data_IF_148765408370
#
_entry.id   IF_148765408370
#
_cell.length_a   1.000
_cell.length_b   1.000
_cell.length_c   1.000
_cell.angle_alpha   90.00
_cell.angle_beta   90.00
_cell.angle_gamma   90.00
#
_symmetry.space_group_name_H-M   'P 1'
#
loop_
_entity.id
_entity.type
_entity.pdbx_description
1 polymer ?
#
# COMPACT_ATOMS: atom_id res chain seq x y z
N UNK A 1 7.80 -0.85 49.04
CA UNK A 1 7.28 -1.38 48.00
C UNK A 1 5.88 -0.30 47.19
N UNK A 2 6.31 0.34 46.98
CA UNK A 2 5.23 1.35 46.38
C UNK A 2 5.53 2.50 45.26
N UNK A 3 6.72 2.34 44.55
CA UNK A 3 7.42 3.48 43.77
C UNK A 3 7.45 3.16 42.37
N UNK A 4 7.32 2.07 41.99
CA UNK A 4 7.50 1.33 40.27
C UNK A 4 5.80 1.10 39.82
N UNK A 5 4.80 1.72 40.44
CA UNK A 5 3.50 1.51 39.85
C UNK A 5 2.99 2.94 38.80
N UNK A 6 2.97 3.71 39.17
CA UNK A 6 2.49 5.35 39.15
C UNK A 6 4.17 5.89 38.18
N UNK A 7 4.73 5.68 37.21
CA UNK A 7 5.71 6.24 36.04
C UNK A 7 5.92 4.84 35.14
N UNK A 8 5.34 3.91 35.09
CA UNK A 8 5.35 3.32 34.11
C UNK A 8 4.35 3.62 32.60
N UNK A 9 4.05 4.67 32.23
CA UNK A 9 4.49 5.26 31.37
C UNK A 9 5.89 4.72 30.54
N UNK A 10 6.09 3.91 29.75
CA UNK A 10 7.04 3.63 29.01
C UNK A 10 7.24 4.09 27.84
N UNK A 11 8.33 5.30 27.91
CA UNK A 11 8.49 6.25 26.99
C UNK A 11 8.53 4.84 25.65
N UNK A 12 7.91 5.30 24.62
CA UNK A 12 8.24 4.01 23.32
C UNK A 12 9.46 4.01 23.13
N UNK A 13 10.42 3.02 23.41
CA UNK A 13 11.91 2.61 22.66
C UNK A 13 12.37 3.66 21.55
N UNK A 14 13.04 4.99 21.91
CA UNK A 14 13.76 5.39 20.65
C UNK A 14 14.10 5.00 19.50
N UNK A 15 14.52 3.58 20.02
CA UNK A 15 14.84 2.44 19.10
C UNK A 15 13.54 1.71 19.35
N UNK A 16 12.35 1.09 17.88
CA UNK A 16 11.73 0.17 18.30
C UNK A 16 12.56 -1.59 18.21
N UNK A 17 12.68 -2.79 18.57
CA UNK A 17 12.76 -3.21 18.79
C UNK A 17 12.50 -4.43 16.75
N UNK A 18 11.31 -3.82 16.48
CA UNK A 18 10.57 -4.52 15.45
C UNK A 18 11.05 -3.68 14.12
N UNK A 19 10.46 -2.37 14.29
CA UNK A 19 10.60 -1.06 13.39
C UNK A 19 11.75 -0.09 14.23
N UNK A 20 12.68 0.60 13.02
CA UNK A 20 13.69 1.67 13.77
C UNK A 20 12.98 2.74 13.47
N UNK A 21 13.22 4.08 14.55
CA UNK A 21 12.89 5.34 14.57
C UNK A 21 13.60 6.04 12.87
N UNK A 22 15.21 5.00 12.90
CA UNK A 22 16.00 6.04 11.05
C UNK A 22 15.35 5.98 10.21
N UNK A 23 14.25 4.24 10.24
CA UNK A 23 13.84 4.22 8.50
C UNK A 23 12.40 5.21 8.73
N UNK A 24 12.44 6.16 9.69
CA UNK A 24 10.89 7.25 9.28
C UNK A 24 12.09 8.39 8.90
N UNK A 25 11.36 8.33 7.75
CA UNK A 25 12.24 9.87 7.11
C UNK A 25 11.53 10.96 6.83
N UNK A 26 11.42 12.23 7.23
CA UNK A 26 11.00 13.51 7.50
C UNK A 26 10.58 14.01 6.32
N UNK A 27 9.53 14.33 5.47
CA UNK A 27 9.28 14.46 4.40
C UNK A 27 8.68 16.42 4.54
N UNK A 28 8.89 17.36 4.50
CA UNK A 28 8.23 18.79 4.83
C UNK A 28 7.13 18.69 3.81
N UNK A 29 7.32 18.72 2.57
CA UNK A 29 6.66 18.38 1.25
C UNK A 29 6.33 17.34 0.55
N UNK A 30 4.79 16.83 0.58
CA UNK A 30 4.92 15.45 -0.18
C UNK A 30 4.92 15.47 -1.86
N UNK A 31 5.02 14.84 -2.33
CA UNK A 31 5.26 14.54 -4.28
C UNK A 31 4.09 15.20 -4.62
N UNK A 32 3.82 15.97 -5.72
CA UNK A 32 2.44 15.73 -6.20
C UNK A 32 1.97 14.04 -6.46
N UNK A 33 0.88 14.22 -6.18
CA UNK A 33 -0.39 13.47 -6.49
C UNK A 33 0.15 11.96 -7.93
N UNK A 34 0.27 13.14 -8.77
CA UNK A 34 0.23 12.69 -10.16
C UNK A 34 1.87 12.12 -10.48
N UNK A 35 2.64 12.44 -9.21
CA UNK A 35 3.93 11.75 -9.38
C UNK A 35 4.11 10.44 -9.21
N UNK A 36 3.10 9.76 -8.14
CA UNK A 36 3.31 8.62 -7.66
C UNK A 36 1.85 7.92 -7.89
N UNK A 37 2.45 6.35 -7.59
CA UNK A 37 0.93 5.29 -7.62
C UNK A 37 0.65 4.78 -6.08
N UNK A 38 -0.62 5.24 -6.24
CA UNK A 38 -1.03 5.62 -4.97
C UNK A 38 -1.74 3.99 -4.59
N UNK A 39 -1.83 4.03 -3.22
CA UNK A 39 -1.99 2.58 -2.47
C UNK A 39 -2.54 2.98 -0.88
N UNK A 40 -4.16 2.21 -0.86
CA UNK A 40 -4.50 2.30 0.67
C UNK A 40 -4.58 0.67 0.94
N UNK A 41 -4.85 0.69 2.07
CA UNK A 41 -5.16 -0.29 3.41
C UNK A 41 -5.73 0.03 4.57
N UNK A 42 -6.33 -0.85 4.85
CA UNK A 42 -7.28 -0.88 5.69
C UNK A 42 -7.54 -2.11 7.15
N UNK A 43 -7.27 -1.60 8.37
CA UNK A 43 -7.54 -2.52 9.40
C UNK A 43 -9.35 -2.15 9.97
N UNK A 44 -9.82 -3.07 9.99
CA UNK A 44 -11.55 -2.41 10.69
C UNK A 44 -11.61 -3.45 11.70
N UNK A 45 -12.43 -2.55 13.15
CA UNK A 45 -12.72 -2.65 13.82
C UNK A 45 -14.48 -3.01 13.73
N UNK A 46 -15.08 -3.22 15.10
CA UNK A 46 -16.50 -3.80 15.15
C UNK A 46 -17.10 -3.07 15.87
N UNK A 47 -16.15 -2.22 16.62
CA UNK A 47 -16.97 -1.65 18.23
C UNK A 47 -16.43 -0.49 18.06
N UNK A 48 -17.68 0.24 18.49
CA UNK A 48 -17.92 1.78 18.19
C UNK A 48 -17.25 2.26 19.72
N UNK A 49 -16.93 1.54 20.71
CA UNK A 49 -16.91 2.07 21.93
C UNK A 49 -16.32 0.92 22.61
N UNK A 50 -14.79 1.45 22.98
CA UNK A 50 -13.53 1.00 23.86
C UNK A 50 -13.03 -0.09 23.10
N UNK A 51 -13.32 -0.62 22.36
CA UNK A 51 -12.17 -1.59 21.26
C UNK A 51 -11.26 -1.01 20.62
N UNK A 52 -10.35 -1.79 19.73
CA UNK A 52 -9.83 -1.53 18.68
C UNK A 52 -10.29 -0.46 17.78
N UNK A 53 -9.09 0.41 17.00
CA UNK A 53 -9.59 0.90 16.06
C UNK A 53 -9.68 0.38 14.41
N UNK A 54 -10.65 1.10 14.20
CA UNK A 54 -10.36 1.26 12.45
C UNK A 54 -9.77 2.21 11.94
N UNK A 55 -8.57 1.57 10.93
CA UNK A 55 -7.74 2.64 10.25
C UNK A 55 -7.50 2.61 8.93
N UNK A 56 -7.98 3.57 8.45
CA UNK A 56 -7.55 3.94 6.45
C UNK A 56 -5.87 4.28 6.76
N UNK A 57 -4.60 3.97 5.89
CA UNK A 57 -3.57 4.70 5.62
C UNK A 57 -3.56 4.55 4.11
N UNK A 58 -3.35 5.90 3.56
CA UNK A 58 -3.22 5.93 2.21
C UNK A 58 -1.47 6.00 1.91
N UNK A 59 -0.74 5.05 0.99
CA UNK A 59 0.85 5.51 0.82
C UNK A 59 0.92 5.74 -0.88
N UNK A 60 1.99 6.72 -1.08
CA UNK A 60 2.22 6.82 -2.88
C UNK A 60 3.27 6.60 -2.23
N UNK A 61 3.96 5.65 -4.03
CA UNK A 61 4.98 5.19 -4.43
C UNK A 61 5.47 6.30 -5.62
N UNK A 62 6.71 6.64 -5.24
CA UNK A 62 7.26 7.50 -6.65
C UNK A 62 8.04 6.68 -7.28
N UNK A 63 8.13 7.09 -8.74
CA UNK A 63 9.08 6.89 -9.79
C UNK A 63 10.80 6.11 -9.33
N UNK A 64 10.92 6.56 -8.07
CA UNK A 64 12.38 6.11 -7.60
C UNK A 64 12.14 4.75 -6.67
N UNK A 65 10.66 4.50 -6.19
CA UNK A 65 10.31 3.61 -5.50
C UNK A 65 9.98 3.82 -3.89
N UNK A 66 10.80 5.20 -4.05
CA UNK A 66 10.40 5.99 -2.77
C UNK A 66 8.71 5.53 -1.82
N UNK A 67 8.61 5.17 -1.03
CA UNK A 67 6.93 5.25 -0.02
C UNK A 67 6.89 6.17 0.88
N UNK A 68 6.03 7.06 0.43
CA UNK A 68 4.69 8.02 1.70
C UNK A 68 3.87 7.25 2.04
N UNK A 69 3.71 7.84 3.30
CA UNK A 69 2.55 8.06 3.83
C UNK A 69 1.98 9.34 4.15
N UNK A 70 1.10 9.18 3.03
CA UNK A 70 0.37 10.27 2.72
C UNK A 70 -0.73 10.89 3.21
N UNK A 71 -1.61 9.88 3.91
CA UNK A 71 -2.82 10.27 4.72
C UNK A 71 -3.30 9.17 5.58
N UNK A 72 -3.44 9.31 7.12
CA UNK A 72 -4.21 8.53 7.83
C UNK A 72 -6.16 8.83 8.59
N UNK A 73 -6.13 7.74 8.63
CA UNK A 73 -8.02 7.89 9.45
C UNK A 73 -7.77 6.90 9.91
N UNK A 74 -7.83 7.17 11.43
CA UNK A 74 -7.75 6.23 12.50
C UNK A 74 -8.98 6.99 13.47
N UNK A 75 -10.09 5.89 14.01
CA UNK A 75 -11.42 6.24 14.75
C UNK A 75 -11.89 4.69 15.25
N UNK A 76 -12.40 4.99 16.86
CA UNK A 76 -13.42 4.36 17.49
C UNK A 76 -14.77 4.28 16.40
N UNK A 77 -15.19 4.16 15.75
CA UNK A 77 -16.34 4.75 14.96
C UNK A 77 -17.39 3.41 14.55
N UNK A 78 -18.31 3.65 14.24
CA UNK A 78 -19.43 3.22 13.81
C UNK A 78 -19.10 2.41 12.12
N UNK A 79 -19.42 1.59 11.25
CA UNK A 79 -18.86 0.93 10.33
C UNK A 79 -19.60 2.04 9.21
N UNK A 80 -20.74 2.73 9.39
CA UNK A 80 -21.60 3.83 8.41
C UNK A 80 -19.92 5.27 8.28
N UNK A 81 -19.33 5.47 9.76
CA UNK A 81 -18.77 6.19 9.79
C UNK A 81 -17.16 6.22 8.79
N UNK A 82 -16.83 5.10 9.05
CA UNK A 82 -15.60 4.67 8.55
C UNK A 82 -15.85 4.40 6.86
N UNK A 83 -16.45 3.49 6.43
CA UNK A 83 -17.20 3.39 5.17
C UNK A 83 -17.46 4.80 4.48
N UNK A 84 -17.98 5.71 5.16
CA UNK A 84 -17.84 7.41 4.22
C UNK A 84 -16.34 7.81 4.73
N UNK A 85 -15.46 7.74 5.87
CA UNK A 85 -14.35 8.21 5.70
C UNK A 85 -13.36 7.34 4.41
N UNK A 86 -13.46 6.31 4.19
CA UNK A 86 -12.89 5.37 3.35
C UNK A 86 -13.48 5.92 1.77
N UNK A 87 -14.85 5.94 1.30
CA UNK A 87 -14.80 6.85 -0.08
C UNK A 87 -14.36 7.48 -0.02
N UNK A 88 -14.10 9.09 0.87
CA UNK A 88 -13.46 10.02 0.88
C UNK A 88 -12.02 9.77 0.76
N UNK A 89 -11.26 9.02 1.01
CA UNK A 89 -10.11 8.64 0.66
C UNK A 89 -9.71 8.32 -0.56
N UNK A 90 -10.99 7.29 -0.97
CA UNK A 90 -10.74 6.92 -2.71
C UNK A 90 -10.96 8.13 -3.41
N UNK A 91 -11.78 9.11 -3.40
CA UNK A 91 -12.04 10.22 -4.14
C UNK A 91 -10.96 11.14 -4.34
N UNK A 92 -10.32 11.23 -2.89
CA UNK A 92 -8.84 12.29 -3.18
C UNK A 92 -7.55 11.89 -3.61
N UNK A 93 -7.71 10.70 -3.18
CA UNK A 93 -6.32 10.18 -3.54
C UNK A 93 -6.14 9.03 -4.88
N UNK A 94 -7.19 8.70 -4.93
CA UNK A 94 -7.51 7.85 -6.02
C UNK A 94 -6.68 6.59 -6.01
N UNK A 95 -6.54 5.81 -5.20
CA UNK A 95 -5.65 4.74 -5.17
C UNK A 95 -5.79 3.52 -6.35
N UNK A 96 -4.73 2.95 -6.65
CA UNK A 96 -4.62 2.03 -7.98
C UNK A 96 -5.24 0.86 -7.37
N UNK A 97 -5.21 0.53 -5.49
CA UNK A 97 -5.29 -0.26 -5.28
C UNK A 97 -5.69 -0.69 -3.16
N UNK A 98 -6.48 -0.99 -3.12
CA UNK A 98 -6.50 -1.25 -1.61
C UNK A 98 -6.57 -2.46 -1.03
N UNK A 99 -5.57 -2.29 -0.06
CA UNK A 99 -5.77 -3.44 0.93
C UNK A 99 -6.88 -4.09 2.14
N UNK A 100 -7.33 -5.17 2.06
CA UNK A 100 -8.02 -5.07 3.67
C UNK A 100 -7.78 -6.37 3.89
N UNK A 101 -8.23 -6.64 5.10
CA UNK A 101 -7.91 -8.16 5.92
C UNK A 101 -9.06 -8.77 5.34
N UNK A 102 -9.30 -10.40 4.84
CA UNK A 102 -10.22 -11.23 4.88
C UNK A 102 -11.14 -11.64 6.15
N UNK A 103 -11.85 -11.08 6.95
CA UNK A 103 -12.20 -11.46 7.81
C UNK A 103 -13.58 -11.47 8.10
N UNK A 104 -14.11 -11.62 9.33
CA UNK A 104 -15.72 -12.08 9.05
C UNK A 104 -16.46 -10.05 9.03
N UNK A 105 -15.80 -9.79 9.94
CA UNK A 105 -16.03 -8.35 9.53
C UNK A 105 -15.81 -7.39 8.03
N UNK A 106 -15.36 -7.72 7.13
CA UNK A 106 -15.13 -7.52 6.07
C UNK A 106 -16.12 -8.20 4.87
N UNK A 107 -16.51 -9.54 5.58
CA UNK A 107 -17.66 -10.02 5.05
C UNK A 107 -19.23 -9.42 5.36
N UNK A 108 -19.20 -8.80 6.53
CA UNK A 108 -20.42 -8.57 6.99
C UNK A 108 -20.52 -7.05 6.58
N UNK A 109 -19.69 -6.54 6.69
CA UNK A 109 -19.80 -5.09 6.12
C UNK A 109 -19.36 -4.67 4.44
N UNK A 110 -18.64 -5.31 4.04
CA UNK A 110 -18.96 -5.66 2.58
C UNK A 110 -19.89 -5.15 1.15
N UNK A 111 -20.72 -5.80 1.75
CA UNK A 111 -21.77 -5.52 1.11
C UNK A 111 -22.13 -3.99 0.98
N UNK A 112 -22.53 -3.19 2.11
CA UNK A 112 -22.68 -1.99 2.52
C UNK A 112 -21.72 -1.09 2.03
N UNK A 113 -20.55 -0.94 1.91
CA UNK A 113 -19.39 -0.69 1.56
C UNK A 113 -19.44 -0.56 -0.18
N UNK A 114 -19.52 -1.49 -0.46
CA UNK A 114 -19.72 -1.84 -2.21
C UNK A 114 -21.02 -1.06 -2.34
N UNK A 115 -22.27 -0.83 -1.97
CA UNK A 115 -23.41 0.27 -2.53
C UNK A 115 -23.24 1.26 -1.99
N UNK A 116 -22.11 1.61 -1.09
CA UNK A 116 -21.63 3.46 -0.62
C UNK A 116 -20.69 3.61 -1.93
N UNK A 117 -19.64 2.71 -2.22
CA UNK A 117 -18.46 3.21 -3.20
C UNK A 117 -19.44 3.62 -4.77
N UNK A 118 -20.66 2.52 -4.87
CA UNK A 118 -21.51 2.95 -6.08
C UNK A 118 -21.92 4.19 -6.39
N UNK A 119 -22.83 4.60 -5.32
CA UNK A 119 -23.40 5.61 -4.94
C UNK A 119 -22.57 7.14 -4.70
N UNK A 120 -21.54 6.58 -4.20
CA UNK A 120 -20.45 7.76 -4.20
C UNK A 120 -19.51 8.38 -5.14
N UNK A 121 -19.21 6.99 -5.95
CA UNK A 121 -18.83 6.75 -7.40
C UNK A 121 -16.86 6.99 -6.91
N UNK A 122 -17.20 6.48 -5.68
CA UNK A 122 -15.44 6.12 -5.24
C UNK A 122 -14.75 4.41 -5.72
N UNK A 123 -14.57 4.51 -6.75
CA UNK A 123 -14.50 3.18 -7.23
C UNK A 123 -12.54 3.08 -6.80
N UNK A 124 -12.14 1.69 -6.24
CA UNK A 124 -11.10 0.96 -6.62
C UNK A 124 -10.58 -0.04 -6.10
N UNK A 125 -9.80 -0.60 -7.06
CA UNK A 125 -9.44 -1.97 -6.68
C UNK A 125 -9.56 -2.80 -5.05
N UNK A 126 -10.41 -3.23 -4.68
CA UNK A 126 -9.90 -3.96 -3.72
C UNK A 126 -9.47 -5.21 -3.38
N UNK A 127 -8.52 -5.53 -2.48
CA UNK A 127 -7.76 -6.95 -2.29
C UNK A 127 -7.84 -7.32 -0.87
N UNK A 128 -8.34 -8.47 -0.30
CA UNK A 128 -8.51 -8.77 0.64
C UNK A 128 -7.38 -10.28 1.01
N UNK A 129 -6.74 -10.11 1.69
CA UNK A 129 -5.47 -10.75 2.74
C UNK A 129 -5.90 -11.74 3.64
N UNK A 130 -5.89 -13.05 3.74
CA UNK A 130 -5.65 -13.52 5.09
C UNK A 130 -5.23 -13.31 6.07
N UNK A 131 -5.88 -13.36 6.77
CA UNK A 131 -5.25 -13.23 8.39
C UNK A 131 -4.77 -14.12 9.45
N UNK A 132 -4.59 -15.35 8.97
CA UNK A 132 -3.44 -16.46 9.04
C UNK A 132 -1.95 -16.33 9.28
N UNK A 133 -1.51 -16.56 10.72
CA UNK A 133 -0.04 -15.94 11.09
C UNK A 133 0.10 -15.46 11.66
N UNK A 134 1.04 -15.23 12.44
CA UNK A 134 1.44 -14.06 13.43
C UNK A 134 1.76 -12.44 12.69
N UNK A 135 1.20 -11.49 13.59
CA UNK A 135 1.36 -10.28 13.16
C UNK A 135 2.45 -9.57 12.88
N UNK A 136 3.76 -9.91 13.44
CA UNK A 136 5.23 -9.51 12.77
C UNK A 136 5.00 -10.51 11.05
N UNK A 137 5.00 -11.52 11.11
CA UNK A 137 4.96 -12.26 9.91
C UNK A 137 4.67 -11.45 8.85
N UNK A 138 3.40 -10.75 8.84
CA UNK A 138 2.59 -10.22 8.13
C UNK A 138 2.92 -8.58 7.54
N UNK A 139 3.63 -8.59 8.89
CA UNK A 139 4.23 -7.01 8.52
C UNK A 139 5.67 -7.10 8.25
N UNK A 140 5.87 -8.52 7.64
CA UNK A 140 7.18 -8.64 7.25
C UNK A 140 8.04 -7.82 5.88
N UNK A 141 6.80 -7.12 4.95
CA UNK A 141 6.66 -6.88 3.70
C UNK A 141 7.07 -5.33 3.69
N UNK A 142 6.66 -4.89 4.67
CA UNK A 142 6.38 -3.72 5.14
C UNK A 142 8.23 -2.70 5.50
N UNK A 143 8.50 -3.96 6.78
CA UNK A 143 9.41 -4.14 7.39
C UNK A 143 10.53 -3.73 6.40
N UNK A 144 10.76 -4.98 5.50
CA UNK A 144 12.03 -5.33 4.65
C UNK A 144 12.14 -3.71 3.71
N UNK A 145 10.80 -3.19 2.84
CA UNK A 145 10.62 -2.19 2.10
C UNK A 145 11.13 -1.00 3.24
N UNK A 146 10.87 -0.43 4.47
CA UNK A 146 11.42 0.81 5.35
C UNK A 146 12.93 0.20 6.12
N UNK A 147 13.37 -0.70 5.88
CA UNK A 147 14.45 -1.14 6.03
C UNK A 147 15.63 -0.70 5.03
N UNK A 148 15.03 -1.17 3.54
CA UNK A 148 16.04 -0.38 2.58
C UNK A 148 16.14 0.81 2.10
N UNK A 149 14.38 1.58 2.35
CA UNK A 149 14.76 2.68 1.69
C UNK A 149 13.86 3.47 2.52
N UNK A 150 13.40 3.00 3.91
CA UNK A 150 12.82 4.16 4.75
C UNK A 150 11.32 4.16 4.56
N UNK A 151 10.36 5.25 5.22
CA UNK A 151 9.21 5.98 4.80
C UNK A 151 9.23 6.79 5.45
N UNK A 152 9.11 7.65 4.46
CA UNK A 152 8.48 8.84 4.43
C UNK A 152 7.52 9.58 4.89
N UNK A 153 7.56 10.76 6.00
CA UNK A 153 6.35 10.60 7.00
C UNK A 153 5.86 12.46 6.46
N UNK A 154 5.26 13.00 6.64
CA UNK A 154 5.16 14.52 6.85
C UNK A 154 4.69 14.72 8.38
N UNK A 155 6.14 14.94 9.01
CA UNK A 155 6.41 15.29 10.29
C UNK A 155 5.78 16.56 11.11
N UNK A 156 4.87 17.01 10.55
CA UNK A 156 3.94 18.47 10.62
C UNK A 156 2.32 17.77 10.70
N UNK A 157 2.39 16.45 10.32
CA UNK A 157 1.16 15.76 10.62
C UNK A 157 0.70 15.64 12.22
N UNK A 158 -0.76 16.14 12.35
CA UNK A 158 -1.11 16.11 13.58
C UNK A 158 -1.25 14.46 14.20
N UNK A 159 -1.09 13.83 13.26
CA UNK A 159 -1.40 12.11 13.61
C UNK A 159 0.59 11.78 13.82
N UNK A 160 1.28 12.46 13.24
CA UNK A 160 2.67 11.73 13.26
C UNK A 160 3.40 10.97 14.32
N UNK A 161 2.99 11.82 16.07
CA UNK A 161 3.53 11.16 16.71
C UNK A 161 3.02 10.05 17.65
N UNK A 162 1.39 9.62 16.98
CA UNK A 162 1.09 8.36 17.74
C UNK A 162 1.06 7.87 16.72
N UNK A 163 1.40 7.57 15.01
CA UNK A 163 1.57 6.74 14.17
C UNK A 163 3.43 6.29 14.75
N UNK A 164 4.24 6.90 14.69
CA UNK A 164 5.25 6.72 15.13
C UNK A 164 5.91 6.10 16.46
N UNK A 165 4.74 6.33 17.67
CA UNK A 165 4.84 5.60 18.55
C UNK A 165 4.10 4.31 18.60
N UNK A 166 3.43 4.04 18.47
CA UNK A 166 2.60 2.55 17.15
C UNK A 166 3.17 1.91 17.02
N UNK A 167 3.90 2.27 15.74
CA UNK A 167 5.41 1.74 15.18
C UNK A 167 6.56 1.17 15.67
N UNK A 168 6.87 1.92 17.08
CA UNK A 168 8.11 1.73 17.45
C UNK A 168 8.26 0.50 18.64
N UNK A 169 6.57 0.64 19.36
CA UNK A 169 5.92 -0.03 19.78
C UNK A 169 5.51 -1.57 19.76
N UNK A 170 5.66 -1.94 18.37
CA UNK A 170 5.25 -2.91 17.84
C UNK A 170 6.42 -4.24 17.79
N UNK A 171 6.49 -5.36 18.40
CA UNK A 171 4.61 -5.92 18.57
C UNK A 171 4.11 -6.35 19.77
N UNK A 172 4.95 -5.26 21.10
CA UNK A 172 4.90 -5.62 22.11
C UNK A 172 3.56 -3.90 22.33
N UNK A 173 3.30 -3.56 21.66
CA UNK A 173 2.35 -2.21 21.95
C UNK A 173 0.84 -2.85 22.22
N UNK A 174 -0.06 -1.41 22.85
CA UNK A 174 -1.41 -2.06 23.40
C UNK A 174 -1.94 -2.20 22.16
N UNK A 175 -1.82 -1.13 21.06
CA UNK A 175 -2.80 -0.96 19.93
C UNK A 175 -1.39 -1.36 18.99
N UNK A 176 -1.83 -1.82 17.69
CA UNK A 176 -0.93 -2.78 16.82
C UNK A 176 -2.02 -2.26 14.93
N UNK A 177 -3.06 -1.58 15.18
CA UNK A 177 -3.95 -1.10 13.79
C UNK A 177 -3.32 -0.38 12.83
N UNK A 178 -2.79 0.22 13.31
CA UNK A 178 -1.94 0.87 12.15
C UNK A 178 -0.73 0.27 11.30
N UNK A 179 -0.20 -0.49 12.17
CA UNK A 179 0.66 -1.80 11.55
C UNK A 179 0.11 -2.65 11.00
N UNK A 180 -0.98 -3.37 11.22
CA UNK A 180 -1.38 -4.05 10.78
C UNK A 180 -2.15 -3.62 8.98
N UNK A 181 -2.81 -2.46 9.06
CA UNK A 181 -3.34 -1.60 8.12
C UNK A 181 -2.12 -1.53 6.95
N UNK A 182 -0.92 -1.20 7.87
CA UNK A 182 1.10 -0.82 7.06
C UNK A 182 1.20 -1.70 6.24
N UNK A 183 0.50 -3.20 6.78
CA UNK A 183 1.32 -4.57 6.44
C UNK A 183 0.93 -5.36 5.38
N UNK A 184 -1.13 -4.90 5.78
CA UNK A 184 -1.53 -5.23 4.48
C UNK A 184 -1.49 -4.18 3.27
N UNK A 185 -1.17 -3.13 2.84
CA UNK A 185 -0.69 -2.42 2.26
C UNK A 185 1.18 -3.09 1.17
N UNK A 186 1.77 -3.46 2.45
CA UNK A 186 2.92 -4.13 1.92
C UNK A 186 2.78 -5.58 1.03
N UNK A 187 1.85 -6.03 1.59
CA UNK A 187 1.26 -7.28 1.20
C UNK A 187 0.88 -7.39 -0.41
N UNK A 188 0.84 -6.02 -0.22
CA UNK A 188 -0.36 -5.80 -1.89
C UNK A 188 0.52 -5.39 -3.00
N UNK A 189 1.62 -4.56 -2.09
CA UNK A 189 2.97 -4.37 -2.92
C UNK A 189 3.64 -5.11 -3.38
N UNK A 190 3.91 -5.97 -2.64
CA UNK A 190 4.62 -7.36 -3.07
C UNK A 190 4.17 -7.89 -4.50
N UNK A 191 2.54 -7.99 -4.34
CA UNK A 191 1.89 -8.71 -5.47
C UNK A 191 1.84 -7.66 -6.71
N UNK A 192 2.02 -6.41 -6.34
CA UNK A 192 2.08 -5.51 -7.57
C UNK A 192 3.75 -5.68 -8.31
N UNK A 193 3.71 -6.30 -9.55
CA UNK A 193 4.94 -6.72 -10.53
C UNK A 193 4.96 -5.28 -10.70
N UNK A 194 6.43 -4.52 -10.53
CA UNK A 194 7.01 -3.30 -11.24
C UNK A 194 6.37 -3.43 -13.05
N UNK A 195 5.65 -2.89 -13.24
CA UNK A 195 5.70 -3.00 -14.86
C UNK A 195 6.91 -2.65 -15.11
N UNK A 196 7.68 -3.62 -16.26
CA UNK A 196 8.50 -4.16 -16.94
C UNK A 196 8.20 -3.04 -17.87
N UNK A 197 9.78 -1.97 -18.10
CA UNK A 197 10.02 -1.03 -19.10
C UNK A 197 8.99 -2.17 -20.46
N UNK A 198 8.46 -1.52 -20.92
CA UNK A 198 8.31 -2.21 -22.55
C UNK A 198 9.46 -2.68 -23.26
N UNK A 199 10.00 -3.65 -23.26
CA UNK A 199 11.18 -4.05 -23.87
C UNK A 199 10.63 -3.30 -25.17
N UNK A 200 11.59 -2.39 -25.65
CA UNK A 200 11.66 -1.56 -27.00
C UNK A 200 11.05 -2.88 -28.26
N UNK A 201 10.39 -2.28 -29.16
CA UNK A 201 9.54 -3.55 -29.53
C UNK A 201 11.29 -3.69 -30.44
N UNK A 202 11.54 -4.90 -30.27
CA UNK A 202 12.49 -5.47 -31.31
C UNK A 202 11.84 -5.33 -33.02
N UNK A 203 12.98 -4.51 -33.32
CA UNK A 203 11.77 -4.31 -34.99
C UNK A 203 11.63 -5.53 -35.50
N UNK A 204 10.74 -6.23 -35.64
CA UNK A 204 10.14 -8.06 -36.29
C UNK A 204 11.49 -8.02 -36.81
N UNK A 205 12.27 -9.18 -36.79
CA UNK A 205 13.04 -9.69 -37.97
C UNK A 205 11.83 -9.76 -38.71
N UNK A 206 11.71 -9.02 -39.84
CA UNK A 206 11.25 -9.54 -40.70
C UNK A 206 11.72 -10.22 -41.47
N UNK A 207 12.07 -11.53 -41.32
CA UNK A 207 12.17 -12.79 -42.12
C UNK A 207 10.82 -12.83 -42.90
N UNK A 208 11.06 -12.09 -43.81
CA UNK A 208 10.45 -11.79 -44.96
C UNK A 208 10.11 -13.04 -45.64
N UNK A 209 10.74 -14.12 -45.55
CA UNK A 209 10.90 -15.38 -46.61
C UNK A 209 11.22 -14.81 -48.06
N UNK A 210 10.97 -13.12 -48.04
CA UNK A 210 10.60 -12.89 -49.59
C UNK A 210 12.14 -12.06 -49.48
N UNK A 211 12.94 -13.04 -50.21
CA UNK A 211 14.17 -13.11 -51.08
C UNK A 211 13.60 -12.07 -52.35
N UNK A 212 14.15 -10.77 -52.76
CA UNK A 212 13.90 -10.13 -54.28
C UNK A 212 14.34 -11.04 -54.74
N UNK A 213 14.14 -11.88 -55.55
CA UNK A 213 15.09 -12.34 -56.25
C UNK A 213 15.46 -11.38 -57.30
N UNK A 214 17.05 -11.17 -57.07
CA UNK A 214 17.43 -10.52 -58.06
C UNK A 214 17.73 -11.33 -59.30
N UNK A 215 17.35 -9.36 -60.17
CA UNK A 215 17.29 -9.28 -61.95
C UNK A 215 18.39 -10.04 -62.26
N UNK A 216 19.50 -10.55 -61.64
CA UNK A 216 20.48 -11.65 -62.28
C UNK A 216 20.38 -13.44 -61.96
N UNK A 217 19.32 -13.66 -61.56
CA UNK A 217 19.00 -14.85 -61.54
C UNK A 217 17.36 -14.78 -62.08
N UNK A 218 17.37 -14.22 -63.26
CA UNK A 218 16.19 -15.33 -64.16
C UNK A 218 16.87 -16.03 -65.54
N UNK A 219 16.40 -17.26 -65.16
CA UNK A 219 16.82 -18.14 -66.39
C UNK A 219 17.08 -17.48 -67.86
N UNK A 220 17.50 -17.67 -68.40
CA UNK A 220 17.28 -16.66 -69.98
C UNK A 220 16.72 -17.87 -70.69
N UNK A 221 16.41 -19.15 -70.54
CA UNK A 221 15.71 -19.93 -70.98
C UNK A 221 14.15 -20.14 -71.86
N UNK A 222 13.42 -19.01 -71.86
CA UNK A 222 12.15 -18.44 -72.16
C UNK A 222 12.53 -17.54 -73.47
N UNK A 223 13.53 -17.07 -73.72
CA UNK A 223 14.04 -16.41 -74.88
C UNK A 223 14.76 -16.84 -76.14
N UNK A 224 13.83 -17.75 -75.96
CA UNK A 224 13.88 -18.87 -77.87
C UNK A 224 12.79 -18.77 -78.38
N UNK A 225 12.75 -17.89 -78.57
CA UNK A 225 11.70 -17.40 -80.81
C UNK A 225 12.41 -16.26 -80.91
#
# INVERSE_FOLDING_TARGET
MMWSALYQQRPAPEEGDYFKAAWLKPCERLPARETMRIYGGSDYAVTADGGDYTVHLVVGIDHEGRMYLLERWRKQSSSDEWIEAFCDLVLEWKPVGWAEEKGQISAGVGPALDKRQRERKAYCYRQQFPTKGDKAVRAQSIRGRMALEGLYVPTSAPWFAEFKRELLSFPAGKHDDQVDALGLIGQLLDQMVPGQKPSQPQKPKVDSGYRPIGLDEQPLDWLVF
#
